data_IF_315958399477
#
_entry.id   IF_315958399477
#
_cell.length_a   1.000
_cell.length_b   1.000
_cell.length_c   1.000
_cell.angle_alpha   90.00
_cell.angle_beta   90.00
_cell.angle_gamma   90.00
#
_symmetry.space_group_name_H-M   'P 1'
#
loop_
_entity.id
_entity.type
_entity.pdbx_description
1 polymer ?
#
# COMPACT_ATOMS: atom_id res chain seq x y z
N UNK A 1 -18.96 -32.39 -79.86
CA UNK A 1 -18.61 -32.97 -78.90
C UNK A 1 -18.65 -31.48 -77.79
N UNK A 2 -19.15 -31.75 -76.50
CA UNK A 2 -19.58 -31.99 -75.70
C UNK A 2 -20.59 -31.08 -75.08
N UNK A 3 -21.82 -31.01 -74.79
CA UNK A 3 -22.41 -31.64 -73.55
C UNK A 3 -22.16 -32.00 -72.32
N UNK A 4 -23.28 -30.93 -71.34
CA UNK A 4 -23.25 -31.63 -70.04
C UNK A 4 -22.70 -29.96 -69.04
N UNK A 5 -23.18 -29.43 -68.31
CA UNK A 5 -24.39 -29.84 -67.58
C UNK A 5 -24.91 -28.68 -66.64
N UNK A 6 -26.40 -28.34 -66.56
CA UNK A 6 -27.11 -27.68 -65.96
C UNK A 6 -27.17 -28.56 -64.51
N UNK A 7 -27.34 -27.44 -63.30
CA UNK A 7 -28.13 -28.04 -62.28
C UNK A 7 -27.83 -26.67 -61.81
N UNK A 8 -28.76 -25.55 -61.24
CA UNK A 8 -30.01 -25.19 -60.83
C UNK A 8 -29.58 -25.56 -59.15
N UNK A 9 -28.69 -24.89 -58.79
CA UNK A 9 -29.53 -24.56 -57.04
C UNK A 9 -29.75 -23.58 -56.35
N UNK A 10 -30.57 -22.90 -55.64
CA UNK A 10 -31.21 -22.15 -55.15
C UNK A 10 -31.03 -22.11 -54.05
N UNK A 11 -29.99 -21.51 -53.31
CA UNK A 11 -29.70 -21.27 -51.85
C UNK A 11 -30.28 -19.79 -52.15
N UNK A 12 -31.56 -19.46 -51.63
CA UNK A 12 -32.29 -19.30 -50.62
C UNK A 12 -31.27 -19.02 -49.44
N UNK A 13 -32.22 -17.71 -49.02
CA UNK A 13 -32.06 -17.07 -47.85
C UNK A 13 -31.68 -17.92 -46.58
N UNK A 14 -30.16 -17.70 -46.12
CA UNK A 14 -29.91 -18.26 -44.77
C UNK A 14 -29.53 -16.58 -44.06
N UNK A 15 -30.44 -15.69 -43.95
CA UNK A 15 -30.75 -15.31 -42.46
C UNK A 15 -30.27 -16.32 -41.52
N UNK A 16 -29.07 -15.89 -41.42
CA UNK A 16 -28.56 -16.25 -39.50
C UNK A 16 -29.17 -15.44 -38.75
N UNK A 17 -30.38 -16.50 -38.54
CA UNK A 17 -31.52 -16.47 -37.33
C UNK A 17 -30.38 -16.75 -36.12
N UNK A 18 -29.80 -16.04 -35.70
CA UNK A 18 -29.25 -16.26 -34.12
C UNK A 18 -30.30 -16.29 -33.28
N UNK A 19 -31.32 -17.11 -33.39
CA UNK A 19 -32.09 -16.94 -32.00
C UNK A 19 -31.33 -18.26 -30.95
N UNK A 20 -30.57 -17.24 -30.12
CA UNK A 20 -30.01 -17.74 -28.80
C UNK A 20 -29.73 -16.46 -27.96
N UNK A 21 -30.17 -15.53 -28.36
CA UNK A 21 -29.63 -13.79 -27.60
C UNK A 21 -29.97 -13.49 -26.08
N UNK A 22 -30.67 -15.01 -25.96
CA UNK A 22 -31.56 -14.39 -24.57
C UNK A 22 -30.75 -14.32 -23.40
N UNK A 23 -29.67 -14.96 -22.61
CA UNK A 23 -28.75 -16.17 -21.99
C UNK A 23 -27.51 -15.35 -21.50
N UNK A 24 -26.97 -14.94 -22.22
CA UNK A 24 -25.62 -14.53 -21.78
C UNK A 24 -25.44 -12.89 -21.20
N UNK A 25 -26.36 -11.96 -22.67
CA UNK A 25 -26.17 -10.33 -22.14
C UNK A 25 -26.31 -10.28 -20.80
N UNK A 26 -27.33 -10.94 -19.80
CA UNK A 26 -27.77 -9.77 -19.17
C UNK A 26 -26.80 -10.66 -17.55
N UNK A 27 -26.30 -11.49 -18.16
CA UNK A 27 -24.90 -12.13 -17.16
C UNK A 27 -23.60 -11.60 -16.87
N UNK A 28 -23.35 -11.03 -18.50
CA UNK A 28 -22.35 -10.54 -18.66
C UNK A 28 -22.54 -8.95 -18.36
N UNK A 29 -23.77 -8.19 -18.34
CA UNK A 29 -23.77 -7.10 -17.75
C UNK A 29 -23.69 -6.41 -16.01
N UNK A 30 -24.43 -7.87 -15.45
CA UNK A 30 -24.27 -7.95 -14.23
C UNK A 30 -23.20 -8.19 -13.71
N UNK A 31 -22.33 -9.15 -14.20
CA UNK A 31 -20.65 -9.21 -13.67
C UNK A 31 -20.05 -7.72 -14.09
N UNK A 32 -20.26 -6.99 -15.21
CA UNK A 32 -19.42 -5.98 -15.50
C UNK A 32 -19.59 -4.77 -14.14
N UNK A 33 -20.84 -4.54 -14.23
CA UNK A 33 -21.46 -3.67 -12.86
C UNK A 33 -21.22 -4.37 -11.48
N UNK A 34 -20.86 -5.65 -11.44
CA UNK A 34 -20.23 -6.19 -10.31
C UNK A 34 -18.49 -5.87 -10.07
N UNK A 35 -17.65 -5.71 -11.04
CA UNK A 35 -16.52 -5.70 -11.39
C UNK A 35 -16.28 -3.77 -10.99
N UNK A 36 -17.20 -3.23 -11.61
CA UNK A 36 -16.95 -1.75 -11.05
C UNK A 36 -17.54 -1.24 -9.75
N UNK A 37 -18.52 -1.83 -9.29
CA UNK A 37 -18.18 -1.68 -8.02
C UNK A 37 -17.21 -2.47 -7.09
N UNK A 38 -16.44 -3.64 -7.09
CA UNK A 38 -15.22 -4.49 -6.48
C UNK A 38 -14.29 -3.14 -6.43
N UNK A 39 -13.93 -2.28 -7.78
CA UNK A 39 -13.53 -1.39 -8.16
C UNK A 39 -13.78 -0.24 -6.93
N UNK A 40 -14.65 0.13 -7.39
CA UNK A 40 -15.22 1.27 -6.25
C UNK A 40 -14.92 0.87 -4.65
N UNK A 41 -15.27 0.00 -4.29
CA UNK A 41 -14.95 -0.40 -3.31
C UNK A 41 -13.65 -0.63 -2.80
N UNK A 42 -12.46 -1.23 -3.31
CA UNK A 42 -11.48 -1.02 -3.45
C UNK A 42 -10.89 0.61 -3.08
N UNK A 43 -10.87 1.05 -3.75
CA UNK A 43 -10.67 2.55 -3.90
C UNK A 43 -10.97 3.01 -2.55
N UNK A 44 -12.18 2.83 -2.05
CA UNK A 44 -12.90 3.43 -0.96
C UNK A 44 -12.28 2.98 0.38
N UNK A 45 -11.73 1.62 0.31
CA UNK A 45 -11.41 0.93 1.19
C UNK A 45 -9.62 1.45 1.51
N UNK A 46 -9.13 1.21 -0.12
CA UNK A 46 -7.43 2.10 0.24
C UNK A 46 -7.80 3.47 0.77
N UNK A 47 -8.71 4.66 -0.10
CA UNK A 47 -9.12 6.15 1.22
C UNK A 47 -9.34 6.11 2.39
N UNK A 48 -9.99 4.94 2.96
CA UNK A 48 -10.42 4.99 4.20
C UNK A 48 -9.32 4.65 4.97
N UNK A 49 -8.22 3.61 4.63
CA UNK A 49 -7.09 3.14 5.00
C UNK A 49 -5.78 4.28 5.08
N UNK A 50 -5.89 4.91 4.18
CA UNK A 50 -4.70 6.16 5.03
C UNK A 50 -5.22 7.09 5.09
N UNK A 51 -6.48 7.63 4.95
CA UNK A 51 -7.43 8.13 6.32
C UNK A 51 -7.17 7.47 7.61
N UNK A 52 -7.31 6.94 7.72
CA UNK A 52 -7.10 5.97 9.38
C UNK A 52 -5.33 5.99 9.62
N UNK A 53 -4.56 5.93 9.07
CA UNK A 53 -3.10 5.65 8.61
C UNK A 53 -2.76 7.17 9.47
N UNK A 54 -3.43 8.19 8.53
CA UNK A 54 -3.07 9.64 8.61
C UNK A 54 -3.38 10.48 10.17
N UNK A 55 -4.73 9.62 10.27
CA UNK A 55 -5.00 10.17 11.69
C UNK A 55 -4.43 9.53 12.65
N UNK A 56 -4.08 8.23 12.78
CA UNK A 56 -3.56 7.83 13.93
C UNK A 56 -2.07 8.35 14.22
N UNK A 57 -1.54 8.62 12.78
CA UNK A 57 0.40 8.95 12.97
C UNK A 57 -0.15 10.21 13.90
N UNK A 58 -1.08 10.88 13.37
CA UNK A 58 -1.43 12.34 14.28
C UNK A 58 -1.58 12.34 15.67
N UNK A 59 -2.18 11.52 15.97
CA UNK A 59 -3.35 11.71 16.79
C UNK A 59 -1.59 11.23 18.33
N UNK A 60 -0.72 9.96 17.83
CA UNK A 60 0.20 9.45 18.43
C UNK A 60 1.36 10.42 18.35
N UNK A 61 1.53 11.23 17.34
CA UNK A 61 2.58 12.31 17.35
C UNK A 61 2.55 13.28 18.19
N UNK A 62 0.94 13.65 18.27
CA UNK A 62 0.48 15.08 19.56
C UNK A 62 0.75 14.61 20.54
N UNK A 63 0.52 13.09 20.85
CA UNK A 63 0.04 12.60 22.14
C UNK A 63 1.70 12.37 22.75
N UNK A 64 2.77 12.06 21.75
CA UNK A 64 4.17 11.88 21.90
C UNK A 64 4.64 13.21 22.76
N UNK A 65 4.31 14.44 21.97
CA UNK A 65 4.84 15.86 22.12
C UNK A 65 4.38 16.50 22.98
N UNK A 66 3.04 15.72 23.62
CA UNK A 66 2.05 16.64 24.56
C UNK A 66 1.85 16.00 26.18
N UNK A 67 1.59 14.40 26.00
CA UNK A 67 0.55 13.76 27.16
C UNK A 67 2.03 12.69 27.89
N UNK A 68 2.42 12.12 27.31
CA UNK A 68 3.54 11.01 26.94
C UNK A 68 4.59 12.01 28.21
N UNK A 69 5.28 11.12 29.05
CA UNK A 69 6.58 11.42 29.72
C UNK A 69 7.21 11.37 29.32
N UNK A 70 8.50 12.19 29.51
CA UNK A 70 9.74 12.73 28.56
C UNK A 70 10.26 11.73 27.91
N UNK A 71 10.27 10.43 28.81
CA UNK A 71 10.96 9.34 28.13
C UNK A 71 9.85 8.48 27.22
N UNK A 72 8.85 8.50 27.56
CA UNK A 72 8.04 7.27 26.69
C UNK A 72 7.44 7.68 25.69
N UNK A 73 7.15 6.78 24.36
CA UNK A 73 6.71 6.82 23.35
C UNK A 73 6.09 5.77 23.08
N UNK A 74 4.53 6.56 22.24
CA UNK A 74 3.85 5.49 21.32
C UNK A 74 4.66 5.75 20.01
N UNK A 75 4.67 4.61 19.19
CA UNK A 75 5.01 4.26 17.72
C UNK A 75 4.29 4.76 16.82
N UNK A 76 4.52 5.36 15.60
CA UNK A 76 3.80 5.55 14.46
C UNK A 76 4.05 4.85 13.57
N UNK A 77 2.90 4.35 12.68
CA UNK A 77 3.58 3.63 11.29
C UNK A 77 3.84 4.39 10.49
N UNK A 78 4.92 3.57 9.80
CA UNK A 78 5.17 3.99 7.73
C UNK A 78 4.02 4.65 6.86
N UNK A 79 4.73 5.30 6.55
CA UNK A 79 4.24 6.45 5.47
C UNK A 79 3.05 5.49 4.59
N UNK A 80 3.12 4.22 4.53
CA UNK A 80 2.66 3.08 3.85
C UNK A 80 1.79 2.85 4.46
N UNK A 81 1.64 2.82 5.96
CA UNK A 81 0.68 2.40 6.68
C UNK A 81 1.54 0.88 7.27
N UNK A 82 1.99 0.69 6.65
CA UNK A 82 2.92 -0.85 7.75
C UNK A 82 3.29 -0.53 9.24
N UNK A 83 3.41 -1.48 9.85
CA UNK A 83 3.95 -1.30 11.41
C UNK A 83 4.99 -1.79 11.76
N UNK A 84 6.03 -1.01 11.99
CA UNK A 84 7.42 -1.44 12.05
C UNK A 84 8.11 -2.18 12.73
N UNK A 85 7.47 -2.89 13.69
CA UNK A 85 7.94 -3.56 14.76
C UNK A 85 7.28 -5.10 14.45
N UNK A 86 6.26 -4.93 13.24
CA UNK A 86 5.83 -6.70 13.06
C UNK A 86 6.26 -6.74 12.14
N UNK A 87 7.07 -6.48 11.28
CA UNK A 87 7.77 -6.71 9.69
C UNK A 87 9.16 -6.89 9.79
N UNK A 88 10.23 -7.02 8.92
CA UNK A 88 10.81 -7.16 8.49
C UNK A 88 11.41 -6.18 7.41
N UNK A 89 12.18 -5.82 7.45
CA UNK A 89 12.77 -4.43 6.21
C UNK A 89 14.25 -4.68 5.87
N UNK A 90 14.15 -4.43 4.72
CA UNK A 90 15.25 -4.36 3.82
C UNK A 90 16.45 -3.19 4.66
N UNK A 91 17.56 -3.64 5.54
CA UNK A 91 18.29 -3.12 5.96
C UNK A 91 19.14 -2.27 4.57
N UNK A 92 20.73 -1.92 5.11
CA UNK A 92 21.81 -1.61 4.11
C UNK A 92 21.98 -2.84 3.85
N UNK A 93 23.09 -2.47 2.15
CA UNK A 93 23.42 -3.79 1.58
C UNK A 93 22.61 -4.99 1.78
N UNK A 94 20.95 -4.64 1.30
CA UNK A 94 20.04 -5.85 1.47
C UNK A 94 20.03 -6.75 2.51
N UNK A 95 20.67 -6.72 3.68
CA UNK A 95 20.15 -7.23 5.11
C UNK A 95 18.78 -7.55 5.02
N UNK A 96 18.12 -8.10 6.09
CA UNK A 96 16.78 -8.36 6.38
C UNK A 96 17.03 -7.44 7.69
N UNK A 97 16.07 -6.68 8.59
CA UNK A 97 16.60 -6.18 9.46
C UNK A 97 15.14 -6.34 10.30
N UNK A 98 14.62 -6.97 11.60
CA UNK A 98 13.98 -7.09 12.08
C UNK A 98 13.59 -5.60 13.24
N UNK A 99 12.95 -4.92 13.10
CA UNK A 99 12.79 -3.78 13.39
C UNK A 99 12.54 -3.67 15.45
N UNK A 100 13.22 -3.39 15.94
CA UNK A 100 12.28 -3.67 17.79
C UNK A 100 11.44 -2.56 17.92
N UNK A 101 10.22 -2.78 18.97
CA UNK A 101 9.54 -1.57 19.13
C UNK A 101 10.48 -0.96 19.89
N UNK A 102 9.97 0.81 19.24
CA UNK A 102 10.28 1.97 20.14
C UNK A 102 9.37 2.32 20.81
N UNK A 103 9.65 1.72 22.37
CA UNK A 103 8.54 2.24 23.22
C UNK A 103 9.14 3.57 24.96
N UNK A 104 10.29 4.06 23.88
CA UNK A 104 11.08 5.21 24.71
C UNK A 104 11.94 6.30 23.74
N UNK A 105 12.39 7.12 24.64
CA UNK A 105 13.22 7.63 23.94
C UNK A 105 14.87 6.99 23.70
N UNK A 106 14.87 6.48 24.79
CA UNK A 106 16.60 5.72 25.62
C UNK A 106 16.42 4.53 23.84
N UNK A 107 15.16 3.81 23.81
CA UNK A 107 15.02 2.96 22.97
C UNK A 107 15.63 3.45 21.57
N UNK A 108 15.20 5.13 20.98
CA UNK A 108 15.91 5.42 19.71
C UNK A 108 17.26 5.65 19.60
N UNK A 109 18.20 5.75 20.56
CA UNK A 109 18.91 6.13 20.82
C UNK A 109 20.03 4.54 20.54
N UNK A 110 19.39 3.76 21.16
CA UNK A 110 20.30 2.07 21.22
C UNK A 110 19.58 1.69 20.07
N UNK A 111 19.38 1.73 18.53
CA UNK A 111 19.45 1.64 17.12
C UNK A 111 20.47 1.60 16.86
N UNK A 112 20.66 0.29 16.52
CA UNK A 112 21.61 0.08 15.24
C UNK A 112 22.08 0.90 14.18
N UNK A 113 22.80 0.87 13.51
CA UNK A 113 22.82 1.29 12.34
C UNK A 113 21.88 1.01 11.37
N UNK A 114 21.74 -0.55 10.89
CA UNK A 114 20.93 -1.63 10.15
C UNK A 114 19.55 -1.23 10.67
N UNK A 115 18.79 -0.79 11.58
CA UNK A 115 17.39 -0.66 12.57
C UNK A 115 17.08 0.95 12.01
N UNK A 116 18.42 1.60 12.31
CA UNK A 116 18.21 3.09 12.30
C UNK A 116 18.14 3.27 10.68
N UNK A 117 19.02 2.60 9.74
CA UNK A 117 18.61 2.64 8.45
C UNK A 117 16.48 2.31 8.02
N UNK A 118 16.49 0.97 8.68
CA UNK A 118 15.73 0.73 8.18
C UNK A 118 13.89 1.31 8.84
N UNK A 119 13.80 2.04 9.83
CA UNK A 119 13.24 3.12 10.30
C UNK A 119 13.08 4.66 9.61
N UNK A 120 14.41 4.75 9.30
CA UNK A 120 14.51 6.22 8.42
C UNK A 120 13.62 5.77 6.82
N UNK A 121 13.95 4.57 6.20
CA UNK A 121 13.69 4.50 4.93
C UNK A 121 11.85 4.16 5.00
N UNK A 122 11.40 3.44 5.78
CA UNK A 122 10.15 3.54 6.12
C UNK A 122 9.61 5.04 6.27
N UNK A 123 9.98 6.14 7.58
CA UNK A 123 9.43 6.92 7.77
C UNK A 123 9.86 8.50 6.14
N UNK A 124 10.52 8.44 5.70
CA UNK A 124 11.07 8.99 4.73
C UNK A 124 10.40 8.53 3.08
N UNK A 125 10.90 7.42 2.74
CA UNK A 125 10.81 6.82 1.87
C UNK A 125 12.00 6.65 0.80
N UNK A 126 11.69 6.01 -0.37
CA UNK A 126 12.88 6.26 -1.26
C UNK A 126 13.79 7.47 -2.12
N UNK A 127 14.46 8.12 -2.03
CA UNK A 127 14.98 9.30 -2.68
C UNK A 127 15.64 10.78 -1.72
N UNK A 128 15.35 10.41 -0.12
CA UNK A 128 16.15 11.02 0.61
C UNK A 128 17.13 11.10 0.44
N UNK A 129 17.91 11.74 1.09
CA UNK A 129 19.78 11.35 0.78
C UNK A 129 19.76 10.88 2.70
N UNK A 130 20.14 9.83 2.36
CA UNK A 130 20.77 8.97 3.93
C UNK A 130 21.49 9.87 4.65
N UNK A 131 21.27 10.48 5.67
CA UNK A 131 22.14 10.96 6.88
C UNK A 131 22.99 10.14 7.52
N UNK A 132 23.71 10.66 8.42
CA UNK A 132 24.71 9.45 9.36
C UNK A 132 23.61 8.94 10.35
N UNK A 133 24.24 8.01 11.07
CA UNK A 133 23.65 7.27 11.73
C UNK A 133 22.66 8.10 12.99
N UNK A 134 23.38 9.32 13.79
CA UNK A 134 23.28 9.98 14.47
C UNK A 134 21.32 10.99 14.13
N UNK A 135 22.22 11.75 12.62
CA UNK A 135 20.78 12.69 12.41
C UNK A 135 19.79 11.25 11.93
N UNK A 136 19.90 10.21 11.69
CA UNK A 136 19.05 9.56 11.32
C UNK A 136 18.05 8.76 12.60
N UNK A 137 18.30 8.94 13.90
CA UNK A 137 18.00 8.38 15.33
C UNK A 137 17.56 10.14 15.49
N UNK A 138 17.40 11.21 15.25
CA UNK A 138 17.09 12.81 15.62
C UNK A 138 15.76 12.56 14.70
N UNK A 139 15.85 11.80 13.36
CA UNK A 139 14.75 12.29 12.71
C UNK A 139 13.63 11.12 12.68
N UNK A 140 14.22 10.24 13.14
CA UNK A 140 13.05 9.08 13.92
C UNK A 140 12.35 9.84 15.08
N UNK A 141 12.86 9.97 15.61
CA UNK A 141 12.29 11.16 17.05
C UNK A 141 11.42 12.36 16.65
N UNK A 142 12.07 12.98 15.67
CA UNK A 142 10.79 13.82 14.56
C UNK A 142 9.88 13.15 13.95
N UNK A 143 10.05 12.08 13.45
CA UNK A 143 8.76 11.23 12.91
C UNK A 143 7.51 10.67 13.93
N UNK A 144 8.49 10.07 15.13
CA UNK A 144 7.54 9.37 16.12
C UNK A 144 6.51 10.98 16.93
N UNK A 145 6.94 12.34 16.79
CA UNK A 145 6.82 13.53 17.44
C UNK A 145 7.15 14.42 18.43
N UNK A 146 8.66 13.79 19.03
CA UNK A 146 9.51 14.22 19.57
C UNK A 146 10.93 15.23 18.88
N UNK A 147 10.35 16.37 18.82
CA UNK A 147 11.94 17.31 18.80
C UNK A 147 12.56 17.52 19.67
N UNK A 148 13.21 16.76 19.99
CA UNK A 148 14.78 16.57 20.70
C UNK A 148 15.82 17.10 19.75
N UNK A 149 16.27 18.52 20.13
CA UNK A 149 17.40 19.13 19.37
C UNK A 149 18.55 18.33 20.31
N UNK A 150 18.80 17.72 21.30
CA UNK A 150 19.79 17.25 21.93
C UNK A 150 19.91 15.85 21.57
N UNK A 151 20.96 15.47 20.86
CA UNK A 151 21.14 13.48 20.73
C UNK A 151 22.96 13.00 21.20
#
# INVERSE_FOLDING_TARGET
MDSRNAVADAAKDEEVNVAGGGGMGPILTQLQQITARIDDLTTKVDQTRELAVKTYARVVRHDNAEVHDDDELEEVPFLDGSWPWENEFVGPQNTQVKLPRRSSLQSVHDLTEQEAYAYFKGYYGPGVPLPDVETRKLRILNALGRYDDDL
#
